data_IF_873008171492
#
_entry.id   IF_873008171492
#
_cell.length_a   1.000
_cell.length_b   1.000
_cell.length_c   1.000
_cell.angle_alpha   90.00
_cell.angle_beta   90.00
_cell.angle_gamma   90.00
#
_symmetry.space_group_name_H-M   'P 1'
#
loop_
_entity.id
_entity.type
_entity.pdbx_description
1 polymer ?
#
# COMPACT_ATOMS: atom_id res chain seq x y z
N UNK A 1 21.99 6.19 -9.60
CA UNK A 1 23.30 5.91 -9.18
C UNK A 1 23.39 5.01 -8.51
N UNK A 2 24.33 3.50 -8.26
CA UNK A 2 24.65 3.14 -7.01
C UNK A 2 26.09 2.31 -7.28
N UNK A 3 26.01 1.36 -6.62
CA UNK A 3 26.89 0.70 -6.25
C UNK A 3 26.84 -0.50 -6.78
N UNK A 4 27.14 -1.00 -8.06
CA UNK A 4 26.93 -2.79 -8.92
C UNK A 4 28.33 -3.62 -8.35
N UNK A 5 28.37 -4.55 -8.17
CA UNK A 5 28.91 -5.54 -7.79
C UNK A 5 28.62 -6.64 -8.92
N UNK A 6 29.92 -7.02 -9.58
CA UNK A 6 29.58 -8.49 -10.33
C UNK A 6 29.78 -9.56 -10.41
N UNK A 7 29.25 -10.57 -9.86
CA UNK A 7 29.95 -12.19 -9.60
C UNK A 7 28.92 -13.12 -9.75
N UNK A 8 29.48 -13.91 -10.24
CA UNK A 8 28.57 -15.46 -10.36
C UNK A 8 27.37 -14.99 -11.90
N UNK A 9 27.57 -14.44 -12.84
CA UNK A 9 26.60 -14.27 -13.80
C UNK A 9 25.20 -13.14 -13.42
N UNK A 10 25.51 -12.24 -12.61
CA UNK A 10 24.96 -11.42 -11.51
C UNK A 10 25.68 -10.16 -11.44
N UNK A 11 24.63 -9.00 -11.91
CA UNK A 11 25.30 -7.66 -11.13
C UNK A 11 24.20 -7.67 -9.62
N UNK A 12 24.82 -7.17 -8.84
CA UNK A 12 24.15 -6.99 -7.23
C UNK A 12 24.51 -5.64 -7.10
N UNK A 13 22.65 -5.07 -6.86
CA UNK A 13 23.00 -3.45 -6.19
C UNK A 13 22.25 -3.28 -5.10
N UNK A 14 22.57 -2.51 -4.01
CA UNK A 14 22.19 -2.02 -2.83
C UNK A 14 21.71 -1.14 -2.58
N UNK A 15 22.13 -0.33 -3.14
CA UNK A 15 22.01 1.39 -3.20
C UNK A 15 21.74 2.05 -4.64
N UNK A 16 21.00 1.62 -5.55
CA UNK A 16 20.52 1.94 -6.68
C UNK A 16 18.82 2.99 -6.56
N UNK A 17 19.97 4.59 -6.97
CA UNK A 17 19.10 5.52 -6.68
C UNK A 17 18.68 6.33 -8.19
N UNK A 18 17.62 6.40 -8.39
CA UNK A 18 16.74 7.07 -9.17
C UNK A 18 16.25 8.03 -8.86
N UNK A 19 16.42 9.64 -9.51
CA UNK A 19 16.27 11.01 -8.74
C UNK A 19 15.59 11.91 -10.21
N UNK A 20 14.09 11.58 -9.74
CA UNK A 20 13.42 12.72 -10.92
C UNK A 20 12.79 14.02 -9.90
N UNK A 21 11.87 15.22 -10.67
CA UNK A 21 11.39 15.94 -10.27
C UNK A 21 10.35 15.35 -9.11
N UNK A 22 9.26 14.59 -9.28
CA UNK A 22 8.33 14.33 -8.44
C UNK A 22 8.63 12.91 -7.72
N UNK A 23 9.38 12.47 -7.50
CA UNK A 23 9.89 11.17 -7.03
C UNK A 23 11.18 10.64 -7.03
N UNK A 24 11.77 10.12 -5.62
CA UNK A 24 13.42 9.16 -5.41
C UNK A 24 12.35 7.97 -5.88
N UNK A 25 13.08 7.04 -6.16
CA UNK A 25 13.05 5.55 -6.26
C UNK A 25 14.73 4.78 -6.15
N UNK A 26 14.54 4.18 -4.64
CA UNK A 26 15.13 3.48 -4.04
C UNK A 26 15.44 2.10 -4.35
N UNK A 27 16.41 1.32 -4.78
CA UNK A 27 16.61 -0.07 -4.90
C UNK A 27 17.78 -1.36 -4.39
N UNK A 28 17.37 -2.67 -4.40
CA UNK A 28 18.15 -3.05 -3.84
C UNK A 28 18.02 -4.86 -4.48
N UNK A 29 18.94 -5.39 -5.29
CA UNK A 29 18.43 -6.62 -5.59
C UNK A 29 19.58 -7.07 -6.64
N UNK A 30 18.93 -7.92 -7.49
CA UNK A 30 19.87 -8.72 -8.49
C UNK A 30 18.98 -8.79 -10.18
N UNK A 31 20.56 -8.61 -10.85
CA UNK A 31 19.62 -8.65 -12.44
C UNK A 31 20.87 -9.76 -13.03
N UNK A 32 20.68 -10.83 -13.36
CA UNK A 32 20.75 -12.25 -14.15
C UNK A 32 21.86 -11.33 -15.64
N UNK A 33 22.23 -11.82 -15.93
CA UNK A 33 22.99 -11.67 -17.55
C UNK A 33 22.07 -12.72 -18.29
N UNK A 34 21.22 -13.44 -17.66
CA UNK A 34 20.41 -14.32 -18.69
C UNK A 34 18.84 -13.32 -18.71
N UNK A 35 18.96 -11.91 -18.23
CA UNK A 35 18.37 -10.94 -18.17
C UNK A 35 17.04 -11.67 -17.09
N UNK A 36 17.56 -12.13 -16.59
CA UNK A 36 16.66 -12.18 -14.83
C UNK A 36 16.13 -10.83 -13.96
N UNK A 37 15.18 -10.40 -13.44
CA UNK A 37 15.14 -9.17 -13.18
C UNK A 37 14.73 -9.59 -11.29
N UNK A 38 15.50 -9.09 -10.25
CA UNK A 38 14.67 -8.94 -9.51
C UNK A 38 14.73 -8.12 -8.24
N UNK A 39 14.51 -6.71 -8.01
CA UNK A 39 14.63 -6.16 -7.05
C UNK A 39 13.64 -5.49 -6.40
N UNK A 40 13.71 -5.57 -4.67
CA UNK A 40 13.05 -4.61 -4.18
C UNK A 40 13.35 -3.27 -3.98
N UNK A 41 12.24 -2.01 -4.57
CA UNK A 41 12.29 -1.02 -4.55
C UNK A 41 11.16 -0.18 -3.85
N UNK A 42 11.67 1.06 -3.52
CA UNK A 42 10.56 1.85 -3.00
C UNK A 42 10.87 3.55 -3.87
N UNK A 43 9.62 3.42 -4.50
CA UNK A 43 9.48 5.06 -4.32
C UNK A 43 8.79 5.99 -3.99
N UNK A 44 9.40 7.10 -3.54
CA UNK A 44 8.92 8.09 -2.30
C UNK A 44 8.37 8.96 -3.42
N UNK A 45 7.68 9.81 -3.36
CA UNK A 45 7.12 11.10 -4.22
C UNK A 45 7.75 12.41 -2.92
N UNK A 46 7.56 13.30 -3.87
CA UNK A 46 7.60 14.51 -3.31
C UNK A 46 6.34 15.33 -2.25
N UNK A 47 6.39 16.23 -1.50
CA UNK A 47 5.44 16.71 -0.62
C UNK A 47 4.04 17.11 -1.14
N UNK A 48 4.44 17.76 -2.35
CA UNK A 48 3.46 18.48 -3.03
C UNK A 48 2.55 16.95 -3.66
N UNK A 49 3.48 16.62 -4.54
CA UNK A 49 2.84 15.70 -5.43
C UNK A 49 1.93 14.28 -4.75
N UNK A 50 2.61 14.65 -3.19
CA UNK A 50 1.98 12.89 -2.34
C UNK A 50 0.27 13.85 -1.63
N UNK A 51 0.38 14.83 -1.27
CA UNK A 51 -0.86 15.91 -0.87
C UNK A 51 -1.43 15.85 -2.11
N UNK A 52 -1.15 16.20 -2.95
CA UNK A 52 -2.55 16.37 -4.71
C UNK A 52 -2.83 15.38 -4.99
N UNK A 53 -2.34 14.05 -4.82
CA UNK A 53 -2.49 12.21 -5.14
C UNK A 53 -3.64 12.09 -3.91
N UNK A 54 -3.38 12.42 -2.43
CA UNK A 54 -3.89 12.16 -1.53
C UNK A 54 -5.52 12.88 -1.11
N UNK A 55 -5.56 14.39 -2.11
CA UNK A 55 -6.14 15.09 -2.28
C UNK A 55 -7.45 14.50 -3.11
N UNK A 56 -6.74 14.10 -4.26
CA UNK A 56 -7.63 12.88 -5.26
C UNK A 56 -8.38 11.34 -4.54
N UNK A 57 -7.36 10.88 -3.68
CA UNK A 57 -7.50 9.46 -3.81
C UNK A 57 -7.38 9.21 -2.34
N UNK A 58 -8.91 9.62 -1.49
CA UNK A 58 -9.14 9.88 0.20
C UNK A 58 -8.13 8.85 0.63
N UNK A 59 -8.18 7.40 0.51
CA UNK A 59 -7.27 6.29 0.85
C UNK A 59 -5.89 6.67 1.18
N UNK A 60 -5.61 7.22 0.05
CA UNK A 60 -3.88 7.68 0.31
C UNK A 60 -3.37 8.34 1.14
N UNK A 61 -4.45 9.40 2.10
CA UNK A 61 -4.15 10.03 3.18
C UNK A 61 -3.57 9.42 4.83
N UNK A 62 -4.34 8.35 4.65
CA UNK A 62 -3.44 6.90 5.75
C UNK A 62 -2.02 6.60 5.05
N UNK A 63 -1.83 6.43 4.00
CA UNK A 63 -0.25 6.16 3.69
C UNK A 63 0.87 7.32 3.90
N UNK A 64 -0.04 9.21 3.75
CA UNK A 64 1.42 9.46 4.41
C UNK A 64 2.30 9.29 5.22
N UNK A 65 3.35 9.33 4.70
CA UNK A 65 4.49 8.88 6.17
C UNK A 65 4.59 10.53 6.92
N UNK A 66 5.18 10.55 8.24
CA UNK A 66 5.33 11.98 8.92
C UNK A 66 5.87 13.25 8.13
N UNK A 67 6.44 13.06 6.97
CA UNK A 67 6.51 14.03 6.30
C UNK A 67 5.81 14.43 5.03
N UNK A 68 4.52 13.90 5.62
CA UNK A 68 3.41 14.36 4.16
C UNK A 68 3.91 13.51 2.88
N UNK A 69 4.67 12.37 2.81
CA UNK A 69 4.85 12.02 1.58
C UNK A 69 4.87 10.47 1.51
N UNK A 70 4.36 10.41 0.24
CA UNK A 70 3.41 8.62 -0.11
C UNK A 70 4.65 8.18 -0.61
N UNK A 71 5.20 7.13 0.18
CA UNK A 71 6.03 5.78 0.32
C UNK A 71 5.47 4.75 -0.21
N UNK A 72 6.02 3.87 -1.27
CA UNK A 72 5.27 2.74 -1.83
C UNK A 72 6.58 1.95 -2.04
N UNK A 73 6.60 0.95 -0.97
CA UNK A 73 7.03 -0.31 -1.49
C UNK A 73 7.17 -1.32 -2.55
N UNK A 74 7.58 -1.16 -3.80
CA UNK A 74 7.31 -2.30 -4.82
C UNK A 74 8.62 -3.52 -5.01
N UNK A 75 8.16 -4.57 -5.83
CA UNK A 75 8.89 -5.57 -6.20
C UNK A 75 9.00 -5.47 -7.38
N UNK A 76 9.99 -5.30 -8.58
CA UNK A 76 10.44 -5.60 -9.57
C UNK A 76 10.93 -6.87 -9.82
N UNK A 77 10.25 -7.28 -10.70
CA UNK A 77 10.62 -9.02 -11.28
C UNK A 77 10.26 -9.10 -12.66
N UNK A 78 11.14 -10.31 -13.30
CA UNK A 78 10.95 -10.96 -14.54
C UNK A 78 12.38 -10.98 -15.43
N UNK A 79 11.81 -10.40 -16.53
CA UNK A 79 12.97 -10.30 -17.43
C UNK A 79 13.02 -8.43 -18.07
N UNK A 80 14.25 -8.64 -18.71
CA UNK A 80 14.48 -7.35 -19.03
C UNK A 80 13.65 -6.59 -20.52
N UNK A 81 13.15 -8.19 -20.84
CA UNK A 81 12.18 -7.55 -22.00
C UNK A 81 10.78 -7.86 -21.72
N UNK A 82 10.13 -8.24 -20.29
CA UNK A 82 9.42 -8.43 -19.68
C UNK A 82 9.09 -7.89 -18.10
N UNK A 83 9.07 -7.15 -17.74
CA UNK A 83 9.48 -6.42 -16.06
C UNK A 83 8.29 -6.16 -15.50
N UNK A 84 7.82 -7.03 -14.51
CA UNK A 84 6.94 -6.65 -13.61
C UNK A 84 7.08 -6.03 -12.80
N UNK A 85 6.21 -4.60 -12.55
CA UNK A 85 6.39 -4.34 -11.17
C UNK A 85 4.70 -4.29 -10.77
N UNK A 86 4.84 -4.68 -9.01
CA UNK A 86 3.96 -4.83 -8.60
C UNK A 86 4.30 -4.33 -6.60
N UNK A 87 3.58 -3.74 -6.32
CA UNK A 87 3.18 -3.12 -4.71
C UNK A 87 3.36 -4.44 -4.23
N UNK A 88 5.05 -3.98 -3.25
CA UNK A 88 5.52 -5.24 -2.36
C UNK A 88 4.27 -4.97 -1.15
N UNK A 89 3.35 -5.98 -0.78
CA UNK A 89 1.99 -6.38 -0.30
C UNK A 89 2.75 -6.42 1.39
N UNK A 90 4.17 -7.33 1.50
CA UNK A 90 4.19 -7.50 2.51
C UNK A 90 5.14 -7.08 3.51
N UNK A 91 5.83 -5.61 2.62
CA UNK A 91 6.23 -4.25 3.06
C UNK A 91 5.15 -3.74 3.37
N UNK A 92 4.47 -3.24 2.76
CA UNK A 92 2.48 -2.72 3.00
C UNK A 92 2.55 -2.81 4.03
N UNK A 93 2.21 -4.48 4.36
CA UNK A 93 1.58 -4.59 5.49
C UNK A 93 2.33 -4.28 7.29
N UNK A 94 3.49 -4.64 6.67
CA UNK A 94 4.67 -3.69 7.98
C UNK A 94 4.42 -2.29 8.08
N UNK A 95 3.67 -1.80 6.93
CA UNK A 95 3.81 -0.14 7.38
C UNK A 95 2.85 0.59 7.80
N UNK A 96 2.34 2.01 8.03
CA UNK A 96 1.23 2.37 8.81
C UNK A 96 -0.28 1.77 7.63
N UNK A 97 0.18 1.69 6.58
CA UNK A 97 -0.91 1.34 5.02
C UNK A 97 -0.88 -0.01 5.12
N UNK A 98 -0.64 -0.84 6.20
CA UNK A 98 -1.00 -2.19 6.22
C UNK A 98 -2.22 -2.51 7.04
N UNK A 99 -2.21 -1.73 8.31
CA UNK A 99 -3.08 -1.35 8.83
C UNK A 99 -4.77 -1.07 8.43
N UNK A 100 -4.80 -0.40 7.26
CA UNK A 100 -5.91 -0.38 6.50
C UNK A 100 -6.28 -1.23 5.24
N UNK A 101 -5.05 -1.69 5.09
CA UNK A 101 -5.51 -2.86 3.97
C UNK A 101 -5.85 -4.08 4.40
N UNK A 102 -5.33 -4.44 5.64
CA UNK A 102 -5.99 -5.66 6.61
C UNK A 102 -7.36 -5.08 6.96
N UNK A 103 -7.26 -3.75 7.37
CA UNK A 103 -9.57 -3.74 7.92
C UNK A 103 -10.24 -3.60 6.39
N UNK A 104 -9.64 -3.55 5.21
CA UNK A 104 -10.87 -3.32 4.40
C UNK A 104 -10.50 -5.19 3.71
N UNK A 105 -9.71 -5.57 3.73
CA UNK A 105 -9.45 -6.90 2.98
C UNK A 105 -10.36 -7.48 4.06
N UNK A 106 -9.97 -7.99 5.04
CA UNK A 106 -10.56 -8.70 6.43
C UNK A 106 -12.08 -8.22 6.37
N UNK A 107 -12.54 -7.34 6.04
CA UNK A 107 -13.88 -6.43 6.39
C UNK A 107 -14.51 -7.51 5.08
N UNK A 108 -13.76 -7.05 3.69
CA UNK A 108 -14.35 -8.32 2.52
C UNK A 108 -14.73 -9.35 2.73
N UNK A 109 -13.44 -10.35 3.42
CA UNK A 109 -13.88 -11.66 3.31
C UNK A 109 -14.05 -11.92 4.43
N UNK A 110 -14.45 -11.12 5.78
CA UNK A 110 -15.74 -12.13 6.52
C UNK A 110 -16.38 -11.01 6.86
N UNK A 111 -16.53 -9.98 6.47
CA UNK A 111 -17.61 -9.08 6.55
C UNK A 111 -19.61 -9.66 5.62
N UNK A 112 -18.96 -10.44 4.43
CA UNK A 112 -20.14 -10.69 4.24
C UNK A 112 -21.10 -11.97 4.61
N UNK A 113 -21.22 -12.51 5.80
CA UNK A 113 -21.41 -13.68 6.35
C UNK A 113 -22.46 -13.58 7.75
N UNK A 114 -22.62 -12.04 7.81
CA UNK A 114 -23.78 -12.42 8.62
C UNK A 114 -25.35 -11.67 7.42
N UNK A 115 -25.66 -12.83 7.16
CA UNK A 115 -26.83 -12.73 7.10
C UNK A 115 -28.04 -12.14 7.91
N UNK A 116 -28.43 -11.69 7.32
CA UNK A 116 -30.18 -11.06 7.96
C UNK A 116 -31.05 -12.30 8.21
N UNK A 117 -30.72 -12.04 9.82
CA UNK A 117 -32.34 -13.25 10.58
C UNK A 117 -32.80 -11.85 10.68
N UNK A 118 -34.11 -11.60 9.71
CA UNK A 118 -35.42 -11.28 10.24
C UNK A 118 -35.85 -11.61 11.11
N UNK A 119 -36.35 -10.86 11.96
CA UNK A 119 -37.24 -10.65 12.27
C UNK A 119 -37.62 -9.35 13.81
N UNK A 120 -39.22 -8.76 13.31
CA UNK A 120 -40.02 -7.77 14.25
C UNK A 120 -40.31 -8.16 15.79
N UNK A 121 -39.63 -6.85 16.32
CA UNK A 121 -41.05 -6.22 16.74
C UNK A 121 -40.69 -4.91 16.78
N UNK A 122 -41.84 -3.78 16.63
CA UNK A 122 -42.65 -2.64 16.53
C UNK A 122 -43.28 -2.65 17.81
N UNK A 123 -42.89 -2.26 19.39
CA UNK A 123 -43.55 -1.67 19.94
C UNK A 123 -42.70 -0.73 20.68
N UNK A 124 -42.99 0.78 20.72
CA UNK A 124 -44.15 2.14 20.82
C UNK A 124 -44.07 2.48 21.67
N UNK A 125 -43.15 3.82 21.22
CA UNK A 125 -43.04 4.75 22.02
C UNK A 125 -44.75 5.93 22.30
N UNK A 126 -44.75 5.61 23.30
CA UNK A 126 -45.99 6.43 23.62
C UNK A 126 -46.99 6.15 25.09
N UNK A 127 -46.08 6.88 26.26
CA UNK A 127 -46.39 6.63 27.78
C UNK A 127 -46.04 7.23 28.52
N UNK A 128 -45.98 8.45 27.84
CA UNK A 128 -45.42 9.91 29.21
C UNK A 128 -46.08 10.57 28.94
N UNK A 129 -47.59 10.02 29.46
CA UNK A 129 -48.84 11.11 29.45
C UNK A 129 -50.31 10.54 30.41
N UNK A 130 -49.34 9.69 31.67
CA UNK A 130 -50.64 9.65 32.90
C UNK A 130 -49.60 9.52 34.08
N UNK A 131 -50.15 10.71 35.02
CA UNK A 131 -49.42 10.87 36.39
C UNK A 131 -49.87 11.66 36.91
N UNK A 132 -50.93 12.50 36.50
CA UNK A 132 -51.62 13.16 37.72
C UNK A 132 -52.37 12.56 38.77
N UNK A 133 -52.22 12.56 40.56
CA UNK A 133 -52.74 12.68 41.43
C UNK A 133 -52.18 12.41 42.61
#
# INVERSE_FOLDING_TARGET
TGNITISNETLSTNDLLLVSTLFDLTAKGTIGFDTSLNLGANIRFTELFSLAMAKKISELRDWLDKDNRLNIPLRIQGTATNVVVVPDVTELLKSNAGKVLTNKLLGKVFGDNKEKGKDSKKSGGLGGLLGGF
#
